data_IF_826411123359
#
_entry.id   IF_826411123359
#
_cell.length_a   1.000
_cell.length_b   1.000
_cell.length_c   1.000
_cell.angle_alpha   90.00
_cell.angle_beta   90.00
_cell.angle_gamma   90.00
#
_symmetry.space_group_name_H-M   'P 1'
#
loop_
_entity.id
_entity.type
_entity.pdbx_description
1 polymer ?
#
# COMPACT_ATOMS: atom_id res chain seq x y z
N UNK A 1 -11.93 2.94 -25.74
CA UNK A 1 -11.92 4.29 -26.03
C UNK A 1 -11.40 4.47 -24.83
N UNK A 2 -10.38 5.49 -25.15
CA UNK A 2 -9.13 6.04 -23.85
C UNK A 2 -9.93 6.82 -23.18
N UNK A 3 -9.65 6.79 -22.07
CA UNK A 3 -10.62 8.00 -20.80
C UNK A 3 -9.46 8.77 -20.35
N UNK A 4 -9.76 10.60 -20.94
CA UNK A 4 -8.95 11.31 -20.42
C UNK A 4 -9.34 11.82 -18.94
N UNK A 5 -7.89 12.25 -18.06
CA UNK A 5 -8.37 12.57 -17.41
C UNK A 5 -9.34 14.61 -16.87
N UNK A 6 -9.29 14.45 -18.41
CA UNK A 6 -10.46 16.15 -18.29
C UNK A 6 -11.49 15.74 -18.63
N UNK A 7 -11.96 14.29 -18.58
CA UNK A 7 -13.26 14.07 -19.09
C UNK A 7 -13.83 14.49 -17.80
N UNK A 8 -15.66 14.59 -18.07
CA UNK A 8 -16.87 14.24 -16.96
C UNK A 8 -17.11 12.80 -16.94
N UNK A 9 -16.40 12.64 -15.49
CA UNK A 9 -16.84 11.27 -15.16
C UNK A 9 -18.26 10.70 -14.47
N UNK A 10 -18.87 10.06 -15.28
CA UNK A 10 -20.06 9.23 -15.05
C UNK A 10 -19.47 7.96 -13.96
N UNK A 11 -20.60 7.07 -13.09
CA UNK A 11 -20.60 6.42 -12.45
C UNK A 11 -19.34 4.56 -12.91
N UNK A 12 -19.69 4.82 -14.47
CA UNK A 12 -19.28 3.72 -15.46
C UNK A 12 -18.63 4.12 -16.01
N UNK A 13 -18.02 5.54 -15.74
CA UNK A 13 -16.18 5.71 -16.27
C UNK A 13 -15.48 5.77 -15.50
N UNK A 14 -16.09 6.71 -13.90
CA UNK A 14 -15.30 6.32 -13.04
C UNK A 14 -14.41 5.08 -12.62
N UNK A 15 -15.30 3.82 -13.15
CA UNK A 15 -15.72 2.70 -12.51
C UNK A 15 -14.38 2.36 -12.96
N UNK A 16 -14.71 2.37 -14.77
CA UNK A 16 -13.76 1.91 -15.74
C UNK A 16 -11.92 2.06 -15.91
N UNK A 17 -12.17 3.53 -15.20
CA UNK A 17 -10.84 4.44 -15.06
C UNK A 17 -9.83 3.53 -14.27
N UNK A 18 -10.53 3.65 -12.95
CA UNK A 18 -10.13 2.89 -11.41
C UNK A 18 -10.02 1.34 -11.58
N UNK A 19 -10.93 0.94 -12.02
CA UNK A 19 -10.62 -0.85 -12.27
C UNK A 19 -9.23 -1.73 -12.27
N UNK A 20 -8.60 -1.05 -13.45
CA UNK A 20 -7.17 -1.83 -13.12
C UNK A 20 -6.17 -1.34 -12.18
N UNK A 21 -6.52 0.15 -11.50
CA UNK A 21 -5.46 0.14 -10.06
C UNK A 21 -5.98 -0.46 -9.13
N UNK A 22 -7.67 -1.24 -9.03
CA UNK A 22 -8.08 -2.03 -8.05
C UNK A 22 -7.86 -3.60 -8.33
N UNK A 23 -7.64 -3.68 -9.82
CA UNK A 23 -6.99 -5.70 -9.55
C UNK A 23 -5.41 -5.54 -9.52
N UNK A 24 -4.98 -4.25 -9.97
CA UNK A 24 -3.39 -4.38 -9.71
C UNK A 24 -3.14 -4.51 -7.96
N UNK A 25 -3.79 -3.63 -7.08
CA UNK A 25 -3.59 -3.84 -5.71
C UNK A 25 -3.96 -4.81 -5.07
N UNK A 26 -5.31 -5.59 -5.43
CA UNK A 26 -5.55 -7.36 -5.53
C UNK A 26 -4.66 -8.33 -6.21
N UNK A 27 -4.18 -7.98 -7.19
CA UNK A 27 -3.49 -9.16 -7.65
C UNK A 27 -1.91 -8.59 -6.43
N UNK A 28 -1.41 -7.68 -6.14
CA UNK A 28 -0.10 -7.45 -5.54
C UNK A 28 -0.55 -8.25 -4.25
N UNK A 29 -1.55 -7.73 -3.65
CA UNK A 29 -1.99 -8.80 -2.37
C UNK A 29 -1.93 -10.23 -2.32
N UNK A 30 -2.75 -10.91 -3.38
CA UNK A 30 -2.31 -11.89 -3.47
C UNK A 30 -0.87 -12.92 -3.81
N UNK A 31 -0.34 -11.95 -4.91
CA UNK A 31 1.19 -12.54 -4.70
C UNK A 31 2.36 -12.66 -3.91
N UNK A 32 1.64 -11.42 -2.80
CA UNK A 32 2.32 -11.53 -1.66
C UNK A 32 1.98 -12.49 -0.89
N UNK A 33 1.02 -13.07 -0.81
CA UNK A 33 0.66 -14.22 0.06
C UNK A 33 1.07 -15.50 -0.61
N UNK A 34 1.00 -15.78 -1.88
CA UNK A 34 1.63 -16.66 -2.68
C UNK A 34 3.11 -17.13 -2.46
N UNK A 35 4.17 -15.62 -1.91
CA UNK A 35 5.57 -15.65 -2.17
C UNK A 35 5.52 -16.51 -0.81
N UNK A 36 5.17 -15.73 0.36
CA UNK A 36 5.06 -15.99 2.05
C UNK A 36 4.85 -17.43 2.07
N UNK A 37 3.41 -18.27 1.12
CA UNK A 37 3.42 -19.49 1.25
C UNK A 37 4.52 -19.91 0.23
N UNK A 38 5.25 -20.05 -0.60
CA UNK A 38 6.52 -20.38 -1.09
C UNK A 38 7.71 -21.05 -0.06
N UNK A 39 8.12 -19.92 0.62
CA UNK A 39 9.36 -19.89 1.48
C UNK A 39 8.66 -20.34 2.56
N UNK A 40 7.65 -20.20 2.94
CA UNK A 40 7.23 -21.19 4.78
C UNK A 40 7.32 -22.75 4.18
N UNK A 41 7.15 -23.11 2.91
CA UNK A 41 6.92 -24.40 2.64
C UNK A 41 8.45 -24.92 1.94
N UNK A 42 8.51 -24.45 1.37
CA UNK A 42 9.97 -24.80 0.82
C UNK A 42 11.69 -24.52 1.53
N UNK A 43 11.59 -23.74 2.41
CA UNK A 43 12.78 -23.05 2.93
C UNK A 43 13.08 -23.34 4.05
N UNK A 44 12.02 -23.44 5.09
CA UNK A 44 12.58 -23.88 6.40
C UNK A 44 11.81 -22.50 7.36
N UNK A 45 11.80 -23.04 8.32
CA UNK A 45 11.47 -22.09 9.70
C UNK A 45 12.29 -20.77 9.93
N UNK A 46 13.88 -20.95 10.31
CA UNK A 46 14.91 -20.20 10.14
C UNK A 46 15.12 -18.97 9.04
N UNK A 47 14.83 -19.63 7.83
CA UNK A 47 15.12 -18.55 6.82
C UNK A 47 13.39 -17.73 6.83
N UNK A 48 12.19 -18.53 6.79
CA UNK A 48 11.14 -17.95 7.25
C UNK A 48 11.56 -16.25 8.55
N UNK A 49 11.99 -16.97 9.56
CA UNK A 49 12.28 -16.04 10.48
C UNK A 49 12.91 -14.84 10.00
N UNK A 50 14.13 -15.03 9.26
CA UNK A 50 14.98 -14.05 9.25
C UNK A 50 14.12 -13.16 7.88
N UNK A 51 12.85 -13.64 7.13
CA UNK A 51 12.44 -13.08 6.39
C UNK A 51 11.53 -11.98 6.83
N UNK A 52 10.74 -12.36 7.96
CA UNK A 52 9.95 -11.81 8.88
C UNK A 52 10.89 -10.27 10.04
N UNK A 53 12.07 -10.88 10.11
CA UNK A 53 13.06 -9.61 10.76
C UNK A 53 13.54 -8.75 9.73
N UNK A 54 13.53 -9.14 8.94
CA UNK A 54 14.09 -8.27 7.52
C UNK A 54 13.04 -7.34 7.35
N UNK A 55 11.88 -8.27 6.58
CA UNK A 55 10.54 -7.33 5.76
C UNK A 55 10.41 -5.74 6.71
N UNK A 56 9.90 -5.50 7.45
CA UNK A 56 9.49 -4.41 8.50
C UNK A 56 10.90 -3.11 7.58
N UNK A 57 11.65 -3.75 8.11
CA UNK A 57 12.70 -3.10 7.54
C UNK A 57 13.29 -2.31 6.06
N UNK A 58 12.85 -3.55 5.22
CA UNK A 58 12.81 -3.31 3.68
C UNK A 58 11.35 -2.61 3.07
N UNK A 59 10.89 -2.81 3.62
CA UNK A 59 9.01 -2.28 3.64
C UNK A 59 9.32 -0.95 4.08
N UNK A 60 9.83 -0.53 5.14
CA UNK A 60 9.84 0.95 5.71
C UNK A 60 10.72 1.87 4.72
N UNK A 61 12.11 1.28 4.55
CA UNK A 61 12.47 2.04 3.48
C UNK A 61 11.85 2.10 1.93
N UNK A 62 10.97 1.08 1.51
CA UNK A 62 10.59 0.98 0.03
C UNK A 62 9.68 2.17 0.04
N UNK A 63 9.01 2.52 1.56
CA UNK A 63 7.75 3.02 1.53
C UNK A 63 7.77 5.03 1.51
N UNK A 64 9.16 5.08 1.13
CA UNK A 64 9.56 6.40 0.89
C UNK A 64 9.33 6.48 -0.92
N UNK A 65 9.32 5.71 -1.56
CA UNK A 65 8.86 5.32 -3.20
C UNK A 65 7.24 5.73 -3.17
N UNK A 66 6.31 5.10 -2.36
CA UNK A 66 5.10 5.38 -1.94
C UNK A 66 4.56 6.78 -1.94
N UNK A 67 5.07 7.24 -0.62
CA UNK A 67 5.71 8.99 -0.55
C UNK A 67 5.81 9.58 -1.73
N UNK A 68 6.80 9.35 -2.18
CA UNK A 68 7.15 9.97 -3.50
C UNK A 68 6.36 10.47 -4.67
N UNK A 69 6.18 8.28 -4.91
CA UNK A 69 5.03 8.45 -5.85
C UNK A 69 3.51 9.41 -5.74
N UNK A 70 2.87 8.97 -4.55
CA UNK A 70 1.56 9.62 -4.47
C UNK A 70 1.78 10.88 -4.43
N UNK A 71 2.65 11.50 -3.74
CA UNK A 71 2.35 12.96 -3.77
C UNK A 71 3.05 13.56 -4.48
N UNK A 72 3.79 13.00 -5.65
CA UNK A 72 4.55 13.29 -7.08
C UNK A 72 3.70 13.32 -7.58
N UNK A 73 2.85 12.24 -8.27
CA UNK A 73 1.31 12.17 -9.00
C UNK A 73 0.27 13.27 -9.21
N UNK A 74 0.17 13.47 -7.28
CA UNK A 74 -0.76 14.67 -7.34
C UNK A 74 -0.28 15.77 -7.66
N UNK A 75 1.11 16.25 -7.80
CA UNK A 75 1.38 17.76 -7.68
C UNK A 75 1.29 17.34 -9.50
N UNK A 76 2.07 16.38 -10.31
CA UNK A 76 2.22 16.63 -11.69
C UNK A 76 0.26 16.66 -12.41
N UNK A 77 -0.64 15.89 -11.75
CA UNK A 77 -1.62 15.86 -12.12
C UNK A 77 -2.45 16.68 -11.74
N UNK A 78 -2.01 17.87 -11.24
CA UNK A 78 -2.56 18.91 -11.24
C UNK A 78 -1.53 20.05 -11.68
N UNK A 79 -0.80 20.04 -12.40
CA UNK A 79 0.18 20.73 -13.39
C UNK A 79 -0.40 20.27 -14.34
N UNK A 80 -0.81 19.31 -14.58
CA UNK A 80 -1.42 18.96 -15.83
C UNK A 80 -3.32 19.92 -16.24
N UNK A 81 -3.87 19.81 -15.12
CA UNK A 81 -4.83 20.62 -14.93
C UNK A 81 -4.80 22.04 -15.15
N UNK A 82 -3.60 22.82 -14.62
CA UNK A 82 -3.35 23.92 -15.04
C UNK A 82 -2.74 24.42 -16.53
N UNK A 83 -2.69 23.08 -17.04
CA UNK A 83 -1.97 23.33 -18.27
C UNK A 83 -0.65 23.86 -18.57
N UNK A 84 0.32 23.53 -17.67
CA UNK A 84 2.00 23.66 -17.45
C UNK A 84 2.45 22.52 -17.77
N UNK A 85 2.57 22.62 -19.50
CA UNK A 85 2.46 21.31 -20.31
C UNK A 85 4.31 21.26 -20.02
N UNK A 86 5.35 21.90 -19.99
CA UNK A 86 6.70 21.78 -20.30
C UNK A 86 7.04 21.72 -18.07
N UNK A 87 6.51 22.04 -17.33
CA UNK A 87 6.54 21.62 -15.86
C UNK A 87 6.47 20.26 -15.72
N UNK A 88 5.03 19.97 -16.05
CA UNK A 88 4.72 18.47 -15.41
C UNK A 88 5.28 17.37 -15.96
N UNK A 89 5.93 17.61 -17.17
CA UNK A 89 7.68 16.59 -17.65
C UNK A 89 8.95 16.63 -16.87
N UNK A 90 9.42 18.23 -16.17
CA UNK A 90 10.32 18.69 -15.53
C UNK A 90 10.12 17.65 -14.59
N UNK A 91 9.07 17.99 -13.49
CA UNK A 91 9.08 17.52 -12.34
C UNK A 91 8.61 15.85 -11.92
N UNK A 92 8.25 14.88 -12.91
CA UNK A 92 7.88 13.87 -13.43
C UNK A 92 9.24 13.62 -13.48
N UNK A 93 10.14 14.01 -14.29
CA UNK A 93 11.82 13.77 -14.29
C UNK A 93 12.42 13.64 -13.07
N UNK A 94 12.07 14.74 -12.59
CA UNK A 94 13.08 15.06 -10.83
C UNK A 94 12.54 13.63 -10.35
N UNK A 95 11.29 14.00 -9.88
CA UNK A 95 10.46 12.63 -8.89
C UNK A 95 11.27 11.37 -9.33
N UNK A 96 11.09 10.92 -10.56
CA UNK A 96 11.54 9.49 -11.25
C UNK A 96 13.16 9.31 -10.92
N UNK A 97 14.18 10.57 -11.49
CA UNK A 97 15.62 10.53 -10.70
C UNK A 97 16.01 10.58 -9.18
N UNK A 98 15.25 11.12 -8.87
CA UNK A 98 15.46 11.71 -7.38
C UNK A 98 15.26 10.04 -6.36
N UNK A 99 14.03 9.15 -7.20
CA UNK A 99 13.78 8.19 -6.52
C UNK A 99 14.86 7.07 -6.72
N UNK A 100 15.45 6.98 -8.09
CA UNK A 100 16.48 6.28 -8.06
C UNK A 100 17.66 6.35 -7.55
N UNK A 101 17.88 7.60 -7.56
CA UNK A 101 19.11 8.32 -6.59
C UNK A 101 19.11 7.62 -5.29
N UNK A 102 17.91 8.33 -4.84
CA UNK A 102 17.76 7.62 -3.49
C UNK A 102 17.70 6.32 -3.05
N UNK A 103 17.26 5.11 -3.79
CA UNK A 103 17.04 4.50 -3.99
C UNK A 103 18.46 3.08 -3.81
N UNK A 104 19.41 3.72 -4.68
CA UNK A 104 20.46 3.72 -4.23
C UNK A 104 21.25 3.47 -3.49
N UNK A 105 21.13 4.95 -3.15
CA UNK A 105 21.74 5.59 -1.48
C UNK A 105 21.51 4.83 -0.45
N UNK A 106 20.16 3.98 -0.85
CA UNK A 106 19.10 3.40 1.05
C UNK A 106 20.04 1.76 0.40
N UNK A 107 19.96 1.34 -1.05
CA UNK A 107 20.72 0.03 -1.47
C UNK A 107 21.65 0.26 -0.67
N UNK A 108 23.05 1.55 -0.57
CA UNK A 108 24.21 1.02 -0.12
C UNK A 108 24.19 0.87 1.49
N UNK A 109 23.49 1.58 1.84
CA UNK A 109 23.25 1.95 3.49
C UNK A 109 22.89 0.78 4.02
N UNK A 110 21.73 0.59 3.29
CA UNK A 110 21.07 -1.08 3.52
C UNK A 110 22.47 -2.40 4.21
N UNK A 111 22.73 -2.35 3.05
CA UNK A 111 23.64 -3.62 3.10
C UNK A 111 24.94 -3.00 3.95
N UNK A 112 25.62 -1.78 3.84
CA UNK A 112 26.22 -1.36 4.65
C UNK A 112 25.94 -2.08 6.45
N UNK A 113 24.53 -1.30 7.01
CA UNK A 113 23.90 -1.39 8.17
C UNK A 113 23.48 -3.13 8.71
N UNK A 114 22.76 -3.27 7.76
CA UNK A 114 22.11 -5.15 8.34
C UNK A 114 22.38 -5.60 8.95
N UNK A 115 23.96 -6.04 8.68
CA UNK A 115 24.72 -6.74 10.25
C UNK A 115 24.18 -6.19 11.61
N UNK A 116 24.17 -4.94 11.84
CA UNK A 116 24.45 -3.89 12.70
C UNK A 116 22.91 -4.37 13.00
N UNK A 117 21.89 -3.96 12.29
CA UNK A 117 20.67 -4.10 12.68
C UNK A 117 19.99 -5.20 12.57
N UNK A 118 20.24 -6.24 12.28
CA UNK A 118 19.75 -7.75 12.53
C UNK A 118 20.63 -8.01 13.49
N UNK A 119 21.36 -7.62 14.33
CA UNK A 119 22.22 -8.43 15.41
C UNK A 119 21.48 -7.60 17.30
N UNK A 120 21.31 -6.02 16.57
CA UNK A 120 20.08 -5.30 17.66
C UNK A 120 18.78 -6.16 17.83
N UNK A 121 18.06 -6.65 16.30
CA UNK A 121 16.88 -6.82 16.66
C UNK A 121 16.55 -8.42 17.51
N UNK A 122 18.33 -9.02 17.38
CA UNK A 122 18.53 -10.08 18.43
C UNK A 122 18.79 -11.33 17.56
N UNK A 123 19.51 -11.32 16.43
CA UNK A 123 19.67 -12.52 15.49
C UNK A 123 20.85 -13.13 15.35
N UNK A 124 21.00 -14.55 16.03
CA UNK A 124 22.26 -14.66 15.90
C UNK A 124 22.58 -15.94 15.23
N UNK A 125 23.99 -16.13 15.15
CA UNK A 125 24.57 -17.86 14.38
C UNK A 125 23.68 -17.87 13.02
N UNK A 126 22.89 -18.79 12.32
CA UNK A 126 22.39 -18.84 11.30
C UNK A 126 21.39 -17.83 11.07
N UNK A 127 20.39 -17.47 12.11
CA UNK A 127 19.15 -16.67 11.93
C UNK A 127 20.07 -15.37 11.31
N UNK A 128 20.97 -14.92 11.74
CA UNK A 128 22.17 -13.63 11.32
C UNK A 128 22.05 -13.89 10.03
N UNK A 129 22.90 -14.71 9.73
CA UNK A 129 23.23 -15.27 8.42
C UNK A 129 22.35 -14.85 7.01
N UNK A 130 21.37 -15.52 7.66
CA UNK A 130 20.31 -15.87 6.61
C UNK A 130 19.92 -14.24 6.76
N UNK A 131 19.51 -13.35 7.70
CA UNK A 131 18.93 -12.54 7.54
C UNK A 131 20.04 -11.06 6.82
N UNK A 132 21.11 -11.42 6.54
CA UNK A 132 22.06 -10.47 5.79
C UNK A 132 21.75 -10.70 4.38
N UNK A 133 22.18 -12.37 4.39
CA UNK A 133 21.99 -12.84 2.90
C UNK A 133 20.68 -12.53 1.91
N UNK A 134 19.50 -12.67 2.89
CA UNK A 134 17.83 -12.03 2.15
C UNK A 134 18.08 -10.70 2.18
N UNK A 135 18.33 -9.40 3.30
CA UNK A 135 18.34 -8.27 3.26
C UNK A 135 19.21 -7.87 2.25
N UNK A 136 20.58 -7.99 1.73
CA UNK A 136 21.76 -7.72 0.76
C UNK A 136 20.96 -7.66 -0.63
N UNK A 137 20.02 -9.02 -0.48
CA UNK A 137 19.87 -9.52 -2.31
C UNK A 137 18.57 -8.57 -2.57
N UNK A 138 17.65 -8.36 -1.22
CA UNK A 138 16.72 -6.86 -2.05
C UNK A 138 17.17 -6.07 -1.54
N UNK A 139 18.48 -5.84 -0.65
CA UNK A 139 18.59 -3.90 -1.29
C UNK A 139 18.98 -3.89 -2.72
N UNK A 140 19.39 -4.82 -3.20
CA UNK A 140 19.87 -4.99 -4.42
C UNK A 140 18.57 -3.98 -5.56
N UNK A 141 17.84 -4.36 -5.48
CA UNK A 141 16.43 -3.91 -6.31
C UNK A 141 15.76 -2.79 -5.35
N UNK A 142 16.39 -2.81 -4.04
CA UNK A 142 15.63 -1.27 -3.48
C UNK A 142 15.44 -0.44 -4.72
N UNK A 143 16.36 -0.09 -5.99
CA UNK A 143 15.87 1.42 -6.56
C UNK A 143 14.99 1.12 -7.34
N UNK A 144 14.70 -0.07 -8.26
CA UNK A 144 13.95 -0.73 -8.51
C UNK A 144 12.60 -0.74 -8.00
N UNK A 145 12.36 -1.57 -6.92
CA UNK A 145 11.22 -1.82 -6.24
C UNK A 145 10.58 0.01 -5.76
N UNK A 146 11.34 0.78 -5.16
CA UNK A 146 10.83 2.15 -4.84
C UNK A 146 10.60 2.81 -6.40
N UNK A 147 10.74 2.52 -7.35
CA UNK A 147 10.58 3.01 -8.90
C UNK A 147 9.28 2.08 -9.03
N UNK A 148 8.85 0.45 -9.23
CA UNK A 148 7.76 0.24 -9.20
C UNK A 148 6.55 1.39 -8.11
N UNK A 149 6.49 0.89 -6.92
CA UNK A 149 6.01 2.24 -6.00
C UNK A 149 5.40 3.49 -6.84
N UNK A 150 6.36 3.93 -7.22
CA UNK A 150 6.34 5.32 -8.07
C UNK A 150 5.40 5.37 -8.91
N UNK A 151 5.56 4.28 -9.92
CA UNK A 151 4.95 3.80 -11.30
C UNK A 151 3.84 3.59 -11.32
N UNK A 152 3.23 2.90 -9.85
CA UNK A 152 2.09 2.57 -10.02
C UNK A 152 1.06 3.71 -10.14
N UNK A 153 1.75 4.74 -9.38
CA UNK A 153 0.76 6.11 -9.19
C UNK A 153 0.99 7.33 -10.74
N UNK A 154 1.93 7.24 -10.95
CA UNK A 154 2.26 7.74 -12.63
C UNK A 154 1.51 7.11 -13.77
N UNK A 155 1.54 5.96 -14.07
CA UNK A 155 0.77 5.28 -14.92
C UNK A 155 -0.59 5.61 -14.71
N UNK A 156 -1.64 6.10 -13.81
CA UNK A 156 -2.70 6.56 -13.60
C UNK A 156 -3.04 7.94 -14.13
N UNK A 157 -1.71 8.74 -13.75
CA UNK A 157 -1.14 10.10 -14.03
C UNK A 157 -1.55 10.44 -15.32
N UNK A 158 -0.49 9.32 -16.22
CA UNK A 158 -0.26 9.38 -17.45
C UNK A 158 -1.56 8.83 -18.54
N UNK A 159 -2.55 8.60 -17.92
CA UNK A 159 -3.81 7.92 -18.67
C UNK A 159 -3.33 6.56 -19.03
N UNK A 160 -2.47 5.75 -18.57
CA UNK A 160 -2.50 4.38 -19.23
C UNK A 160 -2.76 3.29 -17.42
N UNK A 161 -3.67 2.99 -16.74
CA UNK A 161 -3.49 2.69 -15.55
C UNK A 161 -3.49 1.39 -16.05
N UNK A 162 -4.00 0.70 -17.53
CA UNK A 162 -4.22 -0.96 -17.92
C UNK A 162 -2.76 -1.36 -18.15
N UNK A 163 -1.13 -0.14 -18.64
CA UNK A 163 -0.16 -0.42 -19.11
C UNK A 163 0.30 -0.80 -17.22
N UNK A 164 0.10 0.01 -16.21
CA UNK A 164 0.58 -0.41 -14.83
C UNK A 164 0.13 -1.70 -14.51
N UNK A 165 -1.39 -1.81 -15.23
CA UNK A 165 -1.66 -3.25 -14.58
C UNK A 165 -0.53 -4.13 -15.02
N UNK A 166 -0.55 -4.66 -16.40
CA UNK A 166 0.02 -5.50 -17.22
C UNK A 166 1.93 -5.68 -16.24
N UNK A 167 1.86 -4.10 -16.07
CA UNK A 167 3.55 -4.77 -15.59
C UNK A 167 3.27 -5.11 -14.42
N UNK A 168 2.72 -4.38 -13.03
CA UNK A 168 2.64 -5.39 -11.81
C UNK A 168 2.35 -6.93 -11.97
N UNK A 169 1.19 -6.82 -13.14
CA UNK A 169 1.08 -8.65 -13.11
C UNK A 169 2.60 -9.58 -13.68
N UNK A 170 3.07 -8.90 -14.91
CA UNK A 170 4.17 -9.59 -15.45
C UNK A 170 5.40 -9.53 -14.17
N UNK A 171 5.84 -8.02 -13.36
CA UNK A 171 6.69 -8.44 -12.52
C UNK A 171 5.97 -9.46 -11.38
N UNK A 172 4.85 -9.67 -11.15
CA UNK A 172 4.51 -11.12 -10.09
C UNK A 172 4.41 -12.51 -10.36
N UNK A 173 3.71 -12.44 -11.88
CA UNK A 173 3.95 -13.56 -12.21
C UNK A 173 5.63 -13.67 -12.12
N UNK A 174 6.46 -13.27 -12.82
CA UNK A 174 7.89 -13.38 -12.57
C UNK A 174 8.34 -13.99 -11.47
N UNK A 175 8.04 -13.24 -10.62
CA UNK A 175 8.39 -13.22 -9.21
C UNK A 175 8.16 -14.75 -8.79
N UNK A 176 6.64 -15.25 -8.78
CA UNK A 176 5.66 -16.51 -8.73
C UNK A 176 6.48 -18.01 -9.78
N UNK A 177 6.97 -17.39 -10.83
CA UNK A 177 7.27 -18.60 -11.30
C UNK A 177 8.92 -18.78 -11.41
N UNK A 178 10.02 -17.49 -10.59
CA UNK A 178 10.84 -17.46 -10.43
C UNK A 178 11.16 -18.57 -8.88
N UNK A 179 10.18 -18.69 -8.03
CA UNK A 179 9.83 -18.81 -7.27
C UNK A 179 9.42 -20.61 -6.97
N UNK A 180 8.71 -20.49 -8.21
CA UNK A 180 8.76 -22.44 -8.35
C UNK A 180 10.08 -22.78 -9.04
N UNK A 181 11.03 -21.97 -10.01
CA UNK A 181 11.74 -22.83 -10.36
C UNK A 181 13.14 -22.41 -9.07
N UNK A 182 13.60 -21.49 -8.78
CA UNK A 182 14.76 -21.04 -7.69
C UNK A 182 14.44 -22.20 -6.75
N UNK A 183 13.12 -21.85 -5.99
CA UNK A 183 12.81 -22.60 -4.43
C UNK A 183 12.40 -23.71 -4.75
N UNK A 184 11.79 -23.62 -5.24
CA UNK A 184 10.59 -25.39 -5.69
C UNK A 184 11.71 -26.41 -6.59
N UNK A 185 12.22 -26.31 -7.35
CA UNK A 185 12.87 -27.15 -8.29
C UNK A 185 14.87 -27.40 -8.21
N UNK A 186 15.28 -25.66 -8.31
CA UNK A 186 16.93 -25.55 -8.15
C UNK A 186 17.07 -26.08 -6.31
N UNK A 187 16.36 -25.97 -5.79
CA UNK A 187 16.33 -25.87 -4.44
C UNK A 187 17.46 -24.88 -3.75
N UNK A 188 17.62 -24.00 -4.01
CA UNK A 188 18.29 -22.62 -3.61
C UNK A 188 17.67 -21.71 -2.51
N UNK A 189 16.63 -22.53 -1.98
CA UNK A 189 16.34 -21.70 -0.73
C UNK A 189 16.11 -20.49 -0.59
N UNK A 190 16.58 -20.07 0.53
CA UNK A 190 16.40 -18.75 0.74
C UNK A 190 16.90 -17.38 -0.41
N UNK A 191 18.23 -17.49 -1.00
CA UNK A 191 18.73 -16.95 -2.09
C UNK A 191 17.52 -17.51 -3.23
N UNK A 192 16.98 -18.45 -3.23
CA UNK A 192 16.03 -18.46 -4.93
C UNK A 192 14.77 -17.44 -4.49
N UNK A 193 14.13 -17.69 -3.67
CA UNK A 193 13.26 -16.45 -2.90
C UNK A 193 13.36 -15.18 -3.40
N UNK A 194 14.48 -14.87 -2.54
CA UNK A 194 15.35 -13.58 -2.58
C UNK A 194 15.36 -13.06 -4.10
N UNK A 195 15.75 -13.30 -5.11
CA UNK A 195 16.15 -13.32 -6.80
C UNK A 195 15.18 -13.58 -7.17
N UNK A 196 14.05 -14.09 -6.75
CA UNK A 196 12.85 -14.15 -7.53
C UNK A 196 11.85 -12.69 -7.53
N UNK A 197 12.08 -12.57 -6.28
CA UNK A 197 11.35 -10.97 -5.82
C UNK A 197 12.79 -10.04 -6.37
N UNK A 198 13.43 -9.97 -6.35
CA UNK A 198 14.79 -8.87 -6.86
C UNK A 198 14.53 -9.05 -8.54
N UNK A 199 14.11 -10.04 -9.24
CA UNK A 199 14.16 -9.95 -10.30
C UNK A 199 12.43 -9.54 -11.14
N UNK A 200 10.97 -9.80 -10.15
CA UNK A 200 10.12 -9.50 -10.47
C UNK A 200 9.87 -8.00 -10.33
N UNK A 201 10.98 -7.26 -9.07
CA UNK A 201 11.00 -5.65 -8.82
C UNK A 201 11.67 -5.12 -9.69
N UNK A 202 12.93 -6.04 -10.59
CA UNK A 202 13.65 -4.97 -11.74
C UNK A 202 12.44 -5.20 -13.24
N UNK A 203 11.66 -5.80 -13.19
CA UNK A 203 10.88 -5.66 -14.14
C UNK A 203 9.32 -4.35 -13.73
N UNK A 204 9.02 -4.36 -12.92
CA UNK A 204 8.19 -3.49 -12.32
C UNK A 204 9.11 -1.83 -12.41
N UNK A 205 10.05 -1.78 -11.52
CA UNK A 205 10.94 -0.67 -11.80
C UNK A 205 11.30 0.16 -12.97
N UNK A 206 12.09 -1.06 -14.41
CA UNK A 206 12.90 -0.72 -15.02
C UNK A 206 12.03 -0.86 -16.50
N UNK A 207 10.94 -1.39 -16.34
CA UNK A 207 10.13 -1.73 -17.89
C UNK A 207 9.47 -0.01 -17.80
N UNK A 208 8.93 0.48 -16.80
CA UNK A 208 8.32 2.06 -17.08
C UNK A 208 9.14 3.07 -17.34
N UNK A 209 10.90 2.80 -16.79
CA UNK A 209 11.61 3.96 -17.37
C UNK A 209 11.56 3.50 -18.42
N UNK A 210 11.93 2.74 -19.26
CA UNK A 210 12.23 2.32 -20.73
C UNK A 210 10.96 2.87 -21.20
N UNK A 211 9.77 2.67 -21.35
CA UNK A 211 8.84 3.18 -21.53
C UNK A 211 8.40 4.66 -21.31
N UNK A 212 8.91 5.29 -20.80
CA UNK A 212 8.61 7.11 -20.63
C UNK A 212 10.06 7.48 -21.02
N UNK A 213 11.23 7.30 -21.18
CA UNK A 213 11.99 7.67 -22.16
C UNK A 213 12.26 7.35 -23.80
N UNK A 214 11.10 6.60 -24.07
CA UNK A 214 10.93 6.07 -25.83
C UNK A 214 9.61 7.26 -26.30
N UNK A 215 9.65 7.81 -27.14
CA UNK A 215 8.11 8.01 -27.79
C UNK A 215 7.07 7.44 -27.40
N UNK A 216 6.26 7.65 -26.72
CA UNK A 216 4.72 6.77 -25.71
C UNK A 216 3.81 7.71 -26.38
N UNK A 217 2.89 6.97 -26.15
CA UNK A 217 1.02 8.02 -26.55
C UNK A 217 0.81 8.27 -25.07
N UNK A 218 1.49 8.63 -23.91
CA UNK A 218 1.26 8.58 -22.90
C UNK A 218 1.56 10.49 -22.68
N UNK A 219 0.68 10.96 -21.56
CA UNK A 219 0.69 12.32 -21.48
C UNK A 219 2.25 12.66 -20.98
N UNK A 220 2.83 11.86 -19.95
CA UNK A 220 4.21 12.25 -19.26
C UNK A 220 5.23 11.45 -20.10
N UNK A 221 6.82 12.27 -20.12
CA UNK A 221 7.89 11.19 -20.66
C UNK A 221 9.15 11.97 -20.10
N UNK A 222 9.89 11.04 -19.83
CA UNK A 222 11.24 11.12 -19.22
C UNK A 222 11.91 12.12 -20.11
N UNK A 223 12.65 13.32 -19.39
CA UNK A 223 13.46 14.09 -19.53
C UNK A 223 14.94 14.71 -19.30
N UNK A 224 15.18 16.42 -19.28
CA UNK A 224 15.69 17.23 -18.60
C UNK A 224 14.75 17.72 -17.56
N UNK A 225 15.54 17.96 -16.23
CA UNK A 225 15.38 18.45 -15.26
C UNK A 225 15.80 19.24 -14.37
N UNK A 226 15.41 19.93 -13.77
CA UNK A 226 16.17 20.85 -12.94
C UNK A 226 15.93 20.61 -11.47
N UNK A 227 17.27 20.37 -10.77
CA UNK A 227 16.93 20.15 -9.17
C UNK A 227 15.93 21.12 -8.29
N UNK A 228 14.75 21.02 -7.99
CA UNK A 228 13.40 21.92 -7.34
C UNK A 228 13.72 21.59 -6.00
N UNK A 229 14.22 21.81 -4.93
CA UNK A 229 13.94 21.08 -3.47
C UNK A 229 12.73 21.70 -2.91
N UNK A 230 11.69 23.03 -3.42
CA UNK A 230 10.80 23.25 -3.08
C UNK A 230 9.31 22.35 -3.39
N UNK A 231 9.71 21.74 -4.76
CA UNK A 231 8.42 20.91 -5.53
C UNK A 231 8.93 20.09 -5.09
N UNK A 232 10.75 19.00 -4.39
CA UNK A 232 10.37 17.97 -3.87
C UNK A 232 9.95 18.18 -2.24
N UNK A 233 10.48 19.03 -1.63
CA UNK A 233 9.44 19.06 -0.05
C UNK A 233 7.93 19.22 -0.35
N UNK A 234 7.38 19.95 -0.92
CA UNK A 234 5.75 19.71 -1.50
C UNK A 234 5.76 18.37 -1.78
N UNK A 235 6.19 17.33 -2.09
CA UNK A 235 6.14 15.99 -3.03
C UNK A 235 6.20 15.27 -1.64
N UNK A 236 7.30 14.78 -0.86
CA UNK A 236 7.03 14.30 0.33
C UNK A 236 6.18 14.52 1.65
N UNK A 237 5.70 15.74 1.80
CA UNK A 237 4.62 16.48 2.58
C UNK A 237 3.63 15.87 2.43
N UNK A 238 3.23 16.03 0.86
CA UNK A 238 1.73 15.61 0.21
C UNK A 238 1.50 14.14 0.86
N UNK A 239 3.02 13.61 0.02
CA UNK A 239 2.59 12.22 -0.10
C UNK A 239 3.14 11.06 1.57
N UNK A 240 3.23 11.61 2.53
CA UNK A 240 3.71 11.76 4.10
C UNK A 240 3.19 10.70 4.70
N UNK A 241 0.99 10.81 4.27
CA UNK A 241 0.31 9.87 4.37
C UNK A 241 0.60 8.42 4.01
N UNK A 242 1.24 7.91 3.28
CA UNK A 242 1.55 6.87 2.82
C UNK A 242 2.71 5.79 3.38
N UNK A 243 4.08 7.23 4.23
CA UNK A 243 5.04 6.69 4.79
C UNK A 243 4.50 6.85 6.20
N UNK A 244 3.62 7.16 6.62
CA UNK A 244 2.84 7.45 7.93
C UNK A 244 1.95 5.91 8.00
N UNK A 245 1.29 5.36 7.18
CA UNK A 245 0.75 4.27 7.11
C UNK A 245 1.15 2.88 6.62
N UNK A 246 2.51 2.87 5.66
CA UNK A 246 3.34 1.60 6.15
C UNK A 246 4.32 1.22 7.50
N UNK A 247 4.92 2.73 8.14
CA UNK A 247 5.67 2.75 9.26
C UNK A 247 4.79 2.02 10.10
N UNK A 248 3.41 2.48 10.58
CA UNK A 248 2.81 2.36 11.61
C UNK A 248 2.42 1.02 11.15
N UNK A 249 2.25 0.60 9.98
CA UNK A 249 1.51 -1.10 10.16
C UNK A 249 2.26 -1.94 10.58
N UNK A 250 3.71 -1.82 10.38
CA UNK A 250 4.64 -2.37 11.39
C UNK A 250 4.99 -2.73 12.70
N UNK A 251 4.29 -1.44 13.11
CA UNK A 251 4.37 -1.31 14.35
C UNK A 251 3.19 -1.52 15.07
N UNK A 252 2.25 -1.77 14.58
CA UNK A 252 1.09 -2.12 14.81
C UNK A 252 0.59 -3.74 14.84
N UNK A 253 1.36 -4.35 14.12
CA UNK A 253 1.32 -5.34 13.80
C UNK A 253 1.58 -6.00 14.83
N UNK A 254 3.27 -5.81 15.16
CA UNK A 254 3.62 -6.10 16.62
C UNK A 254 3.27 -6.44 17.87
N UNK A 255 2.48 -5.20 17.64
CA UNK A 255 1.66 -4.50 19.06
C UNK A 255 0.46 -5.63 19.47
N UNK A 256 -0.27 -5.78 17.92
CA UNK A 256 -1.22 -7.05 17.97
C UNK A 256 -0.94 -8.04 18.42
N UNK A 257 0.19 -8.68 18.00
CA UNK A 257 1.07 -10.18 18.04
C UNK A 257 1.20 -10.30 19.70
N UNK A 258 1.76 -8.99 20.47
CA UNK A 258 2.48 -8.80 21.83
C UNK A 258 0.69 -8.95 23.06
N UNK A 259 -0.10 -8.45 22.33
CA UNK A 259 -1.82 -8.69 22.97
C UNK A 259 -2.52 -10.15 22.98
N UNK A 260 -2.52 -10.34 21.54
CA UNK A 260 -2.88 -11.23 21.43
C UNK A 260 -2.46 -12.71 22.25
N UNK A 261 -0.78 -12.67 22.29
CA UNK A 261 -0.17 -13.64 22.82
C UNK A 261 -0.25 -13.86 24.60
N UNK A 262 0.07 -12.39 25.03
CA UNK A 262 -1.38 -12.41 26.22
C UNK A 262 -2.18 -12.92 26.37
N UNK A 263 -3.30 -12.48 25.53
CA UNK A 263 -4.49 -12.80 26.02
C UNK A 263 -5.36 -14.27 25.56
N UNK A 264 -4.85 -14.75 24.35
CA UNK A 264 -4.99 -15.68 23.56
C UNK A 264 -4.27 -16.85 23.50
N UNK A 265 -2.42 -16.45 23.32
CA UNK A 265 -1.41 -17.30 23.27
C UNK A 265 -1.29 -17.71 22.08
N UNK A 266 -0.97 -18.74 21.57
CA UNK A 266 -0.45 -19.15 20.01
C UNK A 266 -1.95 -18.78 18.94
N UNK A 267 -2.67 -19.63 19.43
CA UNK A 267 -3.80 -19.47 19.07
C UNK A 267 -4.26 -17.95 18.85
N UNK A 268 -4.57 -17.23 19.11
CA UNK A 268 -4.97 -15.92 19.02
C UNK A 268 -4.05 -15.06 18.12
N UNK A 269 -2.18 -15.73 17.76
CA UNK A 269 -1.98 -14.74 17.10
C UNK A 269 -1.81 -15.63 15.66
N UNK A 270 -2.20 -16.84 15.59
CA UNK A 270 -2.27 -17.68 14.60
C UNK A 270 -3.40 -17.45 13.25
N UNK A 271 -4.28 -17.30 14.93
CA UNK A 271 -6.17 -16.40 14.03
C UNK A 271 -5.78 -15.14 13.77
N UNK A 272 -5.44 -14.19 13.98
CA UNK A 272 -5.07 -12.81 13.48
C UNK A 272 -3.88 -13.12 12.34
N UNK A 273 -2.70 -13.86 12.06
CA UNK A 273 -2.54 -13.94 11.18
C UNK A 273 -3.26 -14.47 9.95
N UNK A 274 -4.22 -15.52 10.09
CA UNK A 274 -5.05 -15.50 8.87
C UNK A 274 -5.92 -14.62 8.66
N UNK A 275 -6.33 -14.16 9.25
CA UNK A 275 -7.32 -12.72 9.11
C UNK A 275 -6.69 -11.63 8.28
N UNK A 276 -5.43 -11.14 8.64
CA UNK A 276 -4.65 -10.58 8.03
C UNK A 276 -4.08 -10.98 6.21
N UNK A 277 -4.68 -12.30 6.23
CA UNK A 277 -4.43 -12.65 4.67
C UNK A 277 -5.82 -12.17 3.73
N UNK A 278 -6.81 -12.19 4.37
CA UNK A 278 -8.01 -11.84 4.06
C UNK A 278 -8.40 -10.40 3.75
N UNK A 279 -7.67 -9.75 4.93
CA UNK A 279 -7.95 -8.34 5.39
C UNK A 279 -6.72 -6.98 3.73
N UNK A 280 -5.78 -8.24 3.76
CA UNK A 280 -5.25 -7.47 2.29
C UNK A 280 -5.88 -7.60 1.06
N UNK A 281 -6.22 -8.34 1.03
CA UNK A 281 -7.06 -8.49 -0.05
C UNK A 281 -8.11 -7.73 -0.61
N UNK A 282 -9.27 -7.36 0.59
CA UNK A 282 -10.40 -6.85 0.85
C UNK A 282 -10.13 -5.33 0.73
N UNK A 283 -9.08 -4.87 2.07
CA UNK A 283 -8.25 -3.52 1.63
C UNK A 283 -7.62 -2.68 0.44
N UNK A 284 -7.43 -3.67 -0.58
CA UNK A 284 -6.70 -3.71 -1.80
C UNK A 284 -7.56 -2.83 -2.46
N UNK A 285 -8.93 -3.42 -2.82
CA UNK A 285 -10.06 -2.12 -3.16
C UNK A 285 -10.01 -0.96 -2.96
N UNK A 286 -9.95 -0.55 -1.56
CA UNK A 286 -10.12 0.65 -0.95
C UNK A 286 -8.91 1.52 -1.39
N UNK A 287 -7.72 1.23 -1.38
CA UNK A 287 -6.41 1.29 -1.84
C UNK A 287 -6.17 1.30 -3.21
N UNK A 288 -6.50 0.62 -4.19
CA UNK A 288 -6.55 0.42 -5.61
C UNK A 288 -7.61 2.00 -5.85
N UNK A 289 -8.93 2.20 -5.43
CA UNK A 289 -9.55 3.24 -5.84
C UNK A 289 -9.13 3.93 -5.69
N UNK A 290 -8.16 4.10 -4.65
CA UNK A 290 -7.85 5.93 -4.16
C UNK A 290 -6.34 6.11 -5.18
N UNK A 291 -5.87 5.11 -5.55
CA UNK A 291 -4.80 5.45 -6.63
C UNK A 291 -5.04 5.94 -7.72
N UNK A 292 -6.24 4.79 -7.93
CA UNK A 292 -6.87 5.32 -9.32
C UNK A 292 -7.52 6.36 -9.82
N UNK A 293 -8.31 7.17 -8.83
CA UNK A 293 -8.79 7.84 -8.36
C UNK A 293 -7.97 9.49 -8.17
N UNK A 294 -7.14 9.50 -7.42
CA UNK A 294 -5.91 10.56 -6.80
C UNK A 294 -6.05 11.82 -8.14
N UNK A 295 -5.50 10.68 -9.44
CA UNK A 295 -5.04 11.46 -10.11
C UNK A 295 -5.92 12.40 -10.88
N UNK A 296 -7.02 12.03 -10.91
CA UNK A 296 -8.80 12.20 -11.86
C UNK A 296 -9.14 13.49 -10.96
N UNK A 297 -9.02 13.39 -9.34
CA UNK A 297 -9.44 15.00 -8.65
C UNK A 297 -8.39 15.86 -8.63
N UNK A 298 -7.03 15.59 -8.88
CA UNK A 298 -5.65 16.61 -8.33
C UNK A 298 -6.34 17.01 -10.04
N UNK A 299 -6.36 16.27 -10.92
CA UNK A 299 -6.39 17.36 -12.17
C UNK A 299 -7.39 18.26 -12.25
N UNK A 300 -8.97 17.83 -11.99
CA UNK A 300 -9.94 18.65 -11.97
C UNK A 300 -9.69 20.15 -10.69
N UNK A 301 -8.88 19.45 -10.28
CA UNK A 301 -8.46 21.06 -9.03
C UNK A 301 -7.57 21.70 -9.49
N UNK A 302 -6.82 21.11 -9.91
CA UNK A 302 -5.83 22.14 -11.19
C UNK A 302 -6.25 22.78 -12.00
N UNK A 303 -7.16 22.53 -13.00
CA UNK A 303 -7.77 23.07 -14.04
C UNK A 303 -9.21 23.86 -13.42
N UNK A 304 -9.51 23.86 -12.34
CA UNK A 304 -10.18 24.90 -11.31
C UNK A 304 -11.88 24.41 -11.47
N UNK A 305 -11.94 23.17 -12.26
CA UNK A 305 -13.47 22.63 -12.58
C UNK A 305 -13.88 22.28 -11.10
N UNK A 306 -14.54 23.56 -10.41
CA UNK A 306 -15.32 22.71 -9.61
C UNK A 306 -16.62 21.62 -9.24
N UNK A 307 -17.05 22.06 -11.15
CA UNK A 307 -18.44 20.93 -10.13
C UNK A 307 -18.04 19.55 -10.73
N UNK A 308 -17.05 19.23 -11.41
CA UNK A 308 -16.49 17.96 -11.84
C UNK A 308 -15.53 17.46 -10.49
N UNK A 309 -15.23 18.19 -8.83
CA UNK A 309 -14.73 17.92 -8.83
C UNK A 309 -15.93 17.62 -7.26
N UNK A 310 -16.54 18.76 -7.16
CA UNK A 310 -17.94 18.13 -6.34
C UNK A 310 -18.54 16.60 -7.11
N UNK A 311 -18.70 16.68 -7.85
CA UNK A 311 -19.17 15.19 -8.70
C UNK A 311 -18.55 13.75 -8.59
N UNK A 312 -17.21 14.35 -8.57
CA UNK A 312 -16.09 13.38 -8.18
C UNK A 312 -16.12 12.83 -6.35
N UNK A 313 -15.83 13.76 -6.08
CA UNK A 313 -16.56 13.48 -4.52
C UNK A 313 -17.61 13.06 -3.99
N UNK A 314 -18.71 13.19 -4.36
CA UNK A 314 -20.09 13.04 -4.41
C UNK A 314 -20.23 11.34 -4.60
N UNK A 315 -19.31 10.68 -5.85
CA UNK A 315 -19.84 9.56 -6.59
C UNK A 315 -18.86 8.73 -5.88
N UNK A 316 -16.85 9.34 -5.38
CA UNK A 316 -16.60 8.44 -4.20
C UNK A 316 -17.00 7.97 -3.09
N UNK A 317 -17.74 8.55 -2.58
CA UNK A 317 -18.18 8.84 -1.11
C UNK A 317 -19.21 7.13 -1.63
N UNK A 318 -20.11 7.77 -2.52
CA UNK A 318 -21.11 6.98 -2.59
C UNK A 318 -20.43 4.98 -2.94
N UNK A 319 -19.74 5.08 -3.62
CA UNK A 319 -19.11 4.01 -4.18
C UNK A 319 -18.31 3.38 -2.99
N UNK A 320 -17.25 4.11 -2.65
CA UNK A 320 -16.71 3.70 -1.07
C UNK A 320 -17.98 2.67 -0.04
N UNK A 321 -18.70 3.83 0.05
CA UNK A 321 -19.67 3.02 1.20
C UNK A 321 -20.59 2.05 0.28
N UNK A 322 -21.00 2.02 -0.81
CA UNK A 322 -21.47 0.40 -1.21
C UNK A 322 -20.77 -0.58 -0.98
N UNK A 323 -19.42 0.07 -1.64
CA UNK A 323 -18.30 -1.50 -1.18
C UNK A 323 -17.87 -1.77 -0.07
N UNK A 324 -17.72 -0.81 1.19
CA UNK A 324 -17.74 -1.00 2.44
C UNK A 324 -18.91 -2.10 3.17
N UNK A 325 -20.33 -1.43 2.62
CA UNK A 325 -21.45 -2.61 2.99
C UNK A 325 -21.16 -3.86 2.55
N UNK A 326 -21.00 -4.00 0.92
CA UNK A 326 -20.74 -5.26 0.83
C UNK A 326 -19.72 -6.02 0.64
N UNK A 327 -18.44 -5.60 1.23
CA UNK A 327 -17.19 -6.09 2.01
C UNK A 327 -17.60 -6.56 2.86
N UNK A 328 -18.08 -6.01 4.36
CA UNK A 328 -18.81 -5.96 5.32
C UNK A 328 -20.00 -7.33 5.41
N UNK A 329 -20.63 -7.26 4.51
CA UNK A 329 -21.47 -8.46 4.62
C UNK A 329 -20.84 -10.06 4.14
N UNK A 330 -20.25 -9.36 2.70
CA UNK A 330 -19.22 -10.38 1.86
C UNK A 330 -18.41 -11.43 2.87
N UNK A 331 -17.60 -10.31 4.12
CA UNK A 331 -17.22 -11.14 4.96
C UNK A 331 -17.83 -11.67 5.81
N UNK A 332 -19.06 -11.17 6.53
CA UNK A 332 -19.96 -12.21 7.14
C UNK A 332 -20.59 -13.37 6.72
N UNK A 333 -20.55 -13.70 5.71
CA UNK A 333 -21.33 -14.56 4.80
C UNK A 333 -20.21 -16.04 4.92
N UNK A 334 -18.81 -15.32 4.08
CA UNK A 334 -17.99 -15.89 4.21
C UNK A 334 -16.46 -16.54 5.02
N UNK A 335 -16.99 -15.37 6.56
CA UNK A 335 -16.09 -16.01 7.67
C UNK A 335 -15.76 -17.37 8.04
N UNK A 336 -16.70 -18.36 8.11
CA UNK A 336 -16.66 -19.87 8.23
C UNK A 336 -16.16 -20.35 7.32
N UNK A 337 -16.45 -20.22 6.13
CA UNK A 337 -15.46 -20.82 4.93
C UNK A 337 -14.52 -20.43 4.63
N UNK A 338 -14.04 -19.53 4.98
CA UNK A 338 -12.44 -18.37 5.17
C UNK A 338 -12.01 -19.20 5.87
N UNK A 339 -12.13 -19.13 6.75
CA UNK A 339 -11.58 -19.25 8.16
C UNK A 339 -11.28 -21.01 8.10
N UNK A 340 -12.27 -22.16 7.95
CA UNK A 340 -12.25 -23.60 7.72
C UNK A 340 -10.84 -23.63 6.77
N UNK A 341 -10.52 -23.23 5.61
CA UNK A 341 -9.91 -22.96 4.64
C UNK A 341 -8.25 -22.64 5.09
N UNK A 342 -8.27 -22.25 6.14
CA UNK A 342 -6.89 -21.70 6.48
C UNK A 342 -6.68 -22.45 7.79
N UNK A 343 -7.59 -22.82 8.67
CA UNK A 343 -7.32 -23.51 9.96
C UNK A 343 -8.27 -24.51 10.42
N UNK A 344 -9.08 -25.17 9.29
CA UNK A 344 -10.09 -25.91 9.81
C UNK A 344 -9.46 -27.63 10.38
N UNK A 345 -8.21 -27.50 10.38
CA UNK A 345 -7.43 -28.88 11.20
C UNK A 345 -7.98 -29.12 12.93
N UNK A 346 -7.73 -27.18 13.49
CA UNK A 346 -8.05 -27.11 14.93
C UNK A 346 -9.48 -26.44 15.28
N UNK A 347 -10.11 -27.06 15.70
CA UNK A 347 -11.63 -26.56 16.08
C UNK A 347 -11.35 -25.69 16.91
N UNK A 348 -10.71 -25.35 18.05
CA UNK A 348 -10.67 -24.31 18.89
C UNK A 348 -10.05 -22.73 17.87
N UNK A 349 -8.90 -23.00 17.16
CA UNK A 349 -8.52 -22.29 16.41
C UNK A 349 -9.39 -21.88 15.63
N UNK A 350 -10.00 -22.99 14.87
CA UNK A 350 -11.20 -22.06 13.43
C UNK A 350 -12.42 -21.52 14.65
N UNK A 351 -13.13 -21.67 15.18
CA UNK A 351 -14.00 -20.73 16.13
C UNK A 351 -13.18 -19.52 16.76
N UNK A 352 -12.04 -19.69 16.87
CA UNK A 352 -11.66 -18.37 17.30
C UNK A 352 -11.43 -17.23 16.08
N UNK A 353 -10.88 -18.14 15.07
CA UNK A 353 -10.43 -17.30 13.85
C UNK A 353 -11.96 -16.69 13.35
N UNK A 354 -12.98 -17.69 13.18
CA UNK A 354 -14.03 -17.10 12.50
C UNK A 354 -14.92 -15.80 13.49
N UNK A 355 -14.48 -15.99 14.93
CA UNK A 355 -15.26 -15.35 15.79
C UNK A 355 -14.52 -13.80 15.66
N UNK A 356 -13.25 -14.19 15.92
CA UNK A 356 -12.10 -12.73 15.71
C UNK A 356 -12.96 -11.94 14.41
N UNK A 357 -12.48 -12.81 13.44
CA UNK A 357 -12.80 -11.91 11.76
C UNK A 357 -14.44 -11.26 11.77
N UNK A 358 -15.42 -12.51 12.22
CA UNK A 358 -16.53 -11.76 12.22
C UNK A 358 -16.67 -10.01 13.14
N UNK A 359 -15.85 -9.99 14.12
CA UNK A 359 -15.94 -8.98 14.97
C UNK A 359 -15.13 -7.72 13.80
N UNK A 360 -13.79 -8.49 13.71
CA UNK A 360 -13.08 -7.22 12.49
C UNK A 360 -13.23 -6.62 11.56
N UNK A 361 -14.49 -7.80 10.38
CA UNK A 361 -14.78 -7.14 9.55
C UNK A 361 -15.55 -6.02 9.30
N UNK A 362 -16.29 -5.75 10.17
CA UNK A 362 -16.97 -4.64 10.70
C UNK A 362 -16.59 -3.72 10.22
N UNK A 363 -14.99 -3.30 10.93
CA UNK A 363 -14.40 -2.02 10.11
C UNK A 363 -14.61 -1.94 8.88
N UNK A 364 -14.61 -2.91 7.65
CA UNK A 364 -14.98 -2.54 6.35
C UNK A 364 -15.81 -1.41 6.32
N UNK A 365 -16.78 -1.14 6.51
CA UNK A 365 -18.06 -0.39 6.55
C UNK A 365 -17.54 1.01 6.52
N UNK A 366 -16.35 1.53 7.40
CA UNK A 366 -15.63 2.72 7.41
C UNK A 366 -14.14 2.86 7.30
N UNK A 367 -13.71 1.87 6.90
CA UNK A 367 -12.58 2.18 6.56
C UNK A 367 -11.62 2.87 4.83
N UNK A 368 -12.96 2.44 4.22
CA UNK A 368 -12.82 2.64 3.04
C UNK A 368 -12.56 4.63 2.89
N UNK A 369 -13.70 5.16 4.05
CA UNK A 369 -13.97 6.33 4.20
C UNK A 369 -12.82 7.44 4.56
N UNK A 370 -12.26 6.79 5.42
CA UNK A 370 -10.63 7.33 5.95
C UNK A 370 -9.87 6.86 5.03
N UNK A 371 -9.66 6.03 4.53
CA UNK A 371 -8.52 5.66 3.26
C UNK A 371 -8.64 6.85 2.38
N UNK A 372 -10.07 6.83 1.57
CA UNK A 372 -10.05 7.88 0.36
C UNK A 372 -9.90 9.30 1.22
N UNK A 373 -10.21 9.72 2.33
CA UNK A 373 -10.18 10.82 2.80
C UNK A 373 -8.60 11.63 2.92
N UNK A 374 -8.27 10.62 3.16
CA UNK A 374 -6.75 10.57 3.27
C UNK A 374 -6.13 11.12 2.10
N UNK A 375 -5.97 9.98 0.94
CA UNK A 375 -5.97 10.35 -0.64
C UNK A 375 -6.43 11.53 -0.75
N UNK A 376 -8.12 11.49 -1.02
CA UNK A 376 -8.54 13.03 -1.46
C UNK A 376 -7.81 14.35 -0.99
N UNK A 377 -7.40 14.60 0.28
CA UNK A 377 -6.45 15.79 0.95
C UNK A 377 -5.33 15.92 0.04
N UNK A 378 -4.62 14.70 0.08
CA UNK A 378 -3.51 14.15 -0.97
C UNK A 378 -3.56 14.88 -2.29
N UNK A 379 -4.77 14.36 -2.63
CA UNK A 379 -5.14 14.72 -4.36
C UNK A 379 -5.46 16.08 -4.14
N UNK A 380 -5.69 17.13 -3.54
CA UNK A 380 -5.98 18.41 -3.21
C UNK A 380 -4.76 18.96 -3.00
N UNK A 381 -3.43 18.40 -3.07
CA UNK A 381 -2.23 18.48 -2.41
C UNK A 381 -2.24 19.52 -1.14
N UNK A 382 -3.18 19.08 -0.22
CA UNK A 382 -3.05 18.95 1.56
C UNK A 382 -2.38 17.79 1.82
N UNK A 383 -1.04 17.58 1.75
CA UNK A 383 -0.39 16.88 2.35
C UNK A 383 -0.81 16.87 3.88
N UNK A 384 -0.96 17.17 4.83
CA UNK A 384 -0.85 17.91 6.19
C UNK A 384 -1.84 17.30 6.69
N UNK A 385 -3.01 17.84 5.93
CA UNK A 385 -4.44 17.03 6.50
C UNK A 385 -4.36 15.43 6.16
N UNK A 386 -3.76 15.03 4.91
CA UNK A 386 -3.93 13.41 4.69
C UNK A 386 -3.06 12.86 5.68
N UNK A 387 -1.64 13.47 6.11
CA UNK A 387 -0.67 12.96 6.82
C UNK A 387 -1.27 12.88 8.24
N UNK A 388 -2.45 13.88 8.70
CA UNK A 388 -2.44 14.19 10.19
C UNK A 388 -3.89 12.96 10.34
N UNK A 389 -4.57 12.36 9.25
CA UNK A 389 -5.80 11.41 8.83
C UNK A 389 -5.36 10.04 8.91
N UNK A 390 -3.89 9.60 8.19
CA UNK A 390 -3.24 8.86 7.90
C UNK A 390 -2.59 8.21 9.77
N UNK A 391 -1.85 9.41 10.31
CA UNK A 391 -1.18 8.93 11.48
C UNK A 391 -2.37 8.67 12.62
N UNK A 392 -3.10 9.67 12.71
CA UNK A 392 -4.56 9.09 13.49
C UNK A 392 -4.63 7.77 13.81
N UNK A 393 -5.20 7.55 12.53
CA UNK A 393 -6.18 6.59 11.55
C UNK A 393 -4.98 5.51 12.33
N UNK A 394 -3.69 5.14 11.49
CA UNK A 394 -2.82 3.97 11.62
C UNK A 394 -2.06 3.61 12.97
N UNK A 395 -2.31 4.85 13.36
CA UNK A 395 -0.91 4.75 14.81
C UNK A 395 -1.76 5.11 16.35
N UNK A 396 -1.93 6.45 16.71
CA UNK A 396 -2.45 6.84 17.38
C UNK A 396 -3.74 6.25 18.11
N UNK A 397 -4.54 6.29 17.52
CA UNK A 397 -6.22 5.32 18.15
C UNK A 397 -6.30 4.17 17.83
N UNK A 398 -5.23 3.48 17.15
CA UNK A 398 -4.88 1.97 17.18
C UNK A 398 -4.24 1.39 18.14
N UNK A 399 -2.90 2.18 18.70
CA UNK A 399 -2.43 1.88 19.58
C UNK A 399 -3.11 2.31 21.39
N UNK A 400 -3.97 3.35 20.72
CA UNK A 400 -5.11 3.69 22.19
C UNK A 400 -5.92 2.39 22.93
N UNK A 401 -6.55 2.17 21.36
CA UNK A 401 -7.55 0.67 21.38
C UNK A 401 -6.78 -0.74 21.22
N UNK A 402 -6.20 -0.94 20.86
CA UNK A 402 -5.55 -2.19 21.10
C UNK A 402 -4.88 -2.17 22.76
N UNK A 403 -4.36 -1.09 23.26
CA UNK A 403 -4.11 -1.18 24.72
C UNK A 403 -5.14 -1.16 26.09
N UNK A 404 -6.59 -0.41 25.02
CA UNK A 404 -7.60 0.04 26.26
C UNK A 404 -8.53 -1.14 26.05
N UNK A 405 -9.00 -0.99 25.16
CA UNK A 405 -10.29 -2.54 24.48
C UNK A 405 -9.75 -3.86 24.92
N UNK A 406 -8.58 -4.74 25.25
CA UNK A 406 -8.27 -5.37 26.33
C UNK A 406 -8.88 -5.60 27.89
N UNK A 407 -8.04 -4.85 28.18
CA UNK A 407 -8.50 -4.67 29.90
C UNK A 407 -9.85 -4.49 30.09
N UNK A 408 -10.78 -4.17 28.85
CA UNK A 408 -12.72 -3.57 29.28
C UNK A 408 -13.59 -5.46 28.46
N UNK A 409 -12.88 -6.22 27.43
CA UNK A 409 -13.61 -6.93 26.91
C UNK A 409 -12.30 -7.96 26.15
N UNK A 410 -11.78 -8.42 27.09
CA UNK A 410 -10.41 -9.35 26.74
C UNK A 410 -9.99 -9.27 25.05
N UNK A 411 -10.13 -10.54 24.73
CA UNK A 411 -10.10 -10.85 23.41
C UNK A 411 -11.17 -10.00 22.42
N UNK A 412 -12.08 -9.76 22.47
CA UNK A 412 -13.18 -9.30 21.95
C UNK A 412 -12.97 -7.51 21.40
N UNK A 413 -11.73 -7.11 23.09
CA UNK A 413 -11.37 -5.79 22.74
C UNK A 413 -10.26 -5.70 21.76
N UNK A 414 -9.32 -7.01 21.90
CA UNK A 414 -8.42 -6.74 20.65
C UNK A 414 -9.10 -6.86 18.88
N UNK A 415 -9.99 -7.68 18.92
CA UNK A 415 -10.73 -7.62 17.66
C UNK A 415 -11.90 -6.55 16.77
N UNK A 416 -12.32 -5.70 18.33
CA UNK A 416 -12.90 -4.30 17.77
C UNK A 416 -12.08 -3.03 17.91
N UNK A 417 -10.77 -3.47 18.31
CA UNK A 417 -9.88 -2.29 18.31
C UNK A 417 -9.39 -1.45 16.69
N UNK A 418 -9.60 -2.19 16.04
CA UNK A 418 -9.59 -1.83 14.47
C UNK A 418 -10.95 -0.61 14.27
N UNK A 419 -11.90 -1.77 14.70
CA UNK A 419 -13.11 -0.92 13.98
C UNK A 419 -13.69 0.10 15.00
N UNK A 420 -13.42 0.55 16.09
CA UNK A 420 -13.58 1.52 17.11
C UNK A 420 -12.23 2.56 17.12
N UNK A 421 -11.27 2.20 16.30
CA UNK A 421 -10.06 2.93 15.97
C UNK A 421 -10.28 3.93 14.56
N UNK A 422 -10.95 2.95 13.70
CA UNK A 422 -11.77 3.63 12.13
C UNK A 422 -12.88 4.56 12.64
N UNK A 423 -13.88 4.42 13.49
CA UNK A 423 -14.99 4.80 13.92
C UNK A 423 -14.40 6.60 14.33
N UNK A 424 -13.45 6.65 15.06
CA UNK A 424 -12.42 7.86 15.55
C UNK A 424 -11.85 8.77 14.32
N UNK A 425 -11.68 8.00 13.98
CA UNK A 425 -10.51 8.92 12.46
C UNK A 425 -12.05 8.83 11.33
N UNK A 426 -13.02 8.30 11.56
CA UNK A 426 -13.75 8.91 10.53
C UNK A 426 -14.91 10.05 11.01
N UNK A 427 -14.56 10.67 12.29
CA UNK A 427 -15.34 11.56 12.80
C UNK A 427 -14.28 12.52 12.64
N UNK A 428 -12.51 12.15 12.67
CA UNK A 428 -11.49 13.56 12.43
C UNK A 428 -11.85 13.61 10.32
N UNK A 429 -12.18 12.90 10.02
CA UNK A 429 -12.35 12.65 8.60
C UNK A 429 -13.45 13.77 7.82
N UNK A 430 -14.16 13.38 8.90
CA UNK A 430 -15.42 14.33 8.68
C UNK A 430 -15.35 15.63 9.22
N UNK A 431 -14.52 15.96 9.96
CA UNK A 431 -14.38 17.27 10.59
C UNK A 431 -13.54 18.04 9.45
N UNK A 432 -12.53 17.33 9.12
CA UNK A 432 -11.88 17.85 8.18
C UNK A 432 -12.50 18.30 6.44
N UNK A 433 -13.35 17.57 6.41
CA UNK A 433 -14.42 17.69 5.02
C UNK A 433 -15.24 18.44 4.91
N UNK A 434 -15.90 18.70 6.74
CA UNK A 434 -16.58 20.03 6.18
C UNK A 434 -15.57 21.43 6.68
N UNK A 435 -14.52 21.13 7.80
CA UNK A 435 -13.44 22.77 7.41
C UNK A 435 -13.54 23.21 5.99
N UNK A 436 -12.72 22.03 5.56
CA UNK A 436 -11.91 22.55 4.42
C UNK A 436 -12.89 22.74 3.03
N UNK A 437 -14.57 22.68 2.69
CA UNK A 437 -15.31 22.94 1.84
C UNK A 437 -15.47 23.99 1.34
N UNK A 438 -15.09 25.11 2.19
CA UNK A 438 -15.14 26.19 1.68
C UNK A 438 -14.13 26.65 0.85
N UNK A 439 -12.72 25.91 1.43
CA UNK A 439 -11.64 26.48 0.72
C UNK A 439 -11.31 25.58 -0.80
N UNK A 440 -11.96 24.54 -1.13
CA UNK A 440 -11.55 23.88 -2.10
C UNK A 440 -13.15 23.43 -2.88
N UNK A 441 -13.91 23.76 -2.60
CA UNK A 441 -15.19 23.79 -3.16
C UNK A 441 -15.85 22.62 -3.44
N UNK A 442 -15.74 21.79 -3.14
CA UNK A 442 -15.80 20.36 -3.20
C UNK A 442 -17.17 19.61 -2.74
N UNK A 443 -18.26 20.88 -2.28
CA UNK A 443 -19.44 20.30 -1.86
C UNK A 443 -20.22 21.42 -2.39
#
# INVERSE_FOLDING_TARGET
>A
MKIQLSEHFTYKKLLRFVLPSIIMMIFTSIYSVVDGLFVSNFVGKTALAAINLTLPIIMGLSALGFMIGTGGSAIVARMLGEKKREKENEYFSMVIYVTAIGGILLSILGTIFIPAIASLLGAKGQLLSNCILYARLSFISMPAFMLQNVFQSFFVTAEKPHLGLYVVIAAGVTNMVLDLLFVGILGFGLAGAALATVCGEFIGGLFPIFYFTRKNSSLLRLGKTHWNGHVLLQTCINGSSELMTNLSSSIMNSLYNIQLMKFAGENGVAAYGTMMYINFIFLAIFFGYSIGSAPVISYHYGAGNQDELKNLFRKSLCLIGTWGIMLALLSQLLAAPLSKLFVGYDAELFAMTEHGFRIYCLAYLINGFNIFGSSFFTALNNGVISAAISFLRTLVFQIIMILLLPTLLGINGIWSAVGIAELMTLCVTITFFIKQRKKYHYV
#
